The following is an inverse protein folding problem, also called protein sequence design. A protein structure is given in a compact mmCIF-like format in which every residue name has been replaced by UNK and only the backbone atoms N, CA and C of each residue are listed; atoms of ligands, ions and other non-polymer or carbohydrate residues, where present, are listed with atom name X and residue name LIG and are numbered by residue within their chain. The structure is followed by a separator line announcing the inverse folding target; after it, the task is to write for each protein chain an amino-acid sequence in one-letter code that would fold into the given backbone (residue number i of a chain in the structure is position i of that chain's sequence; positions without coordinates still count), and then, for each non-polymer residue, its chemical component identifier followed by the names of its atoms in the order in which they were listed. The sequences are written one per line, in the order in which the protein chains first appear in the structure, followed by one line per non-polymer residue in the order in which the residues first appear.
data_IF_566702566610
#
_entry.id   IF_566702566610
#
_cell.length_a   1.000
_cell.length_b   1.000
_cell.length_c   1.000
_cell.angle_alpha   90.00
_cell.angle_beta   90.00
_cell.angle_gamma   90.00
#
_symmetry.space_group_name_H-M   'P 1'
#
loop_
_entity.id
_entity.type
_entity.pdbx_description
1 polymer ?
#
# COMPACT_ATOMS: atom_id res chain seq x y z
N UNK A 1 -65.29 -7.00 12.07
CA UNK A 1 -63.90 -7.64 11.51
C UNK A 1 -63.37 -6.05 11.13
N UNK A 2 -62.47 -5.66 11.95
CA UNK A 2 -61.94 -3.81 11.19
C UNK A 2 -60.77 -4.45 10.50
N UNK A 3 -60.91 -4.21 9.37
CA UNK A 3 -59.98 -3.93 7.69
C UNK A 3 -58.70 -3.27 8.61
N UNK A 4 -57.72 -3.46 8.39
CA UNK A 4 -56.35 -2.59 8.95
C UNK A 4 -56.15 -1.65 7.83
N UNK A 5 -56.31 -0.50 8.62
CA UNK A 5 -55.71 0.76 7.74
C UNK A 5 -54.34 0.66 6.75
N UNK A 6 -54.70 1.09 5.49
CA UNK A 6 -53.50 0.55 4.93
C UNK A 6 -52.14 1.86 4.69
N UNK A 7 -52.15 2.52 5.56
CA UNK A 7 -51.08 3.74 6.29
C UNK A 7 -49.90 2.95 6.79
N UNK A 8 -50.89 1.78 7.94
CA UNK A 8 -49.81 1.51 8.90
C UNK A 8 -49.23 0.21 8.56
N UNK A 9 -49.41 -0.71 7.16
CA UNK A 9 -48.74 -1.39 6.36
C UNK A 9 -47.88 -0.95 5.54
N UNK A 10 -47.68 0.50 5.27
CA UNK A 10 -46.88 1.47 4.30
C UNK A 10 -45.73 1.28 5.35
N UNK A 11 -45.70 2.29 6.61
CA UNK A 11 -45.06 2.50 7.27
C UNK A 11 -44.11 1.61 7.70
N UNK A 12 -44.59 -0.03 7.81
CA UNK A 12 -44.19 -1.21 8.45
C UNK A 12 -42.99 -1.58 7.89
N UNK A 13 -43.79 -1.45 6.04
CA UNK A 13 -42.83 -1.80 5.17
C UNK A 13 -41.74 -0.99 4.83
N UNK A 14 -41.76 0.48 5.12
CA UNK A 14 -40.23 1.72 5.17
C UNK A 14 -39.63 1.42 6.18
N UNK A 15 -40.16 0.67 7.22
CA UNK A 15 -39.43 0.33 8.46
C UNK A 15 -38.27 -0.72 7.92
N UNK A 16 -39.06 -2.04 7.69
CA UNK A 16 -38.03 -3.36 7.51
C UNK A 16 -37.01 -3.04 5.99
N UNK A 17 -37.80 -2.04 5.27
CA UNK A 17 -36.43 -1.49 4.48
C UNK A 17 -35.79 -0.77 4.74
N UNK A 18 -35.58 0.02 5.59
CA UNK A 18 -34.38 0.55 6.43
C UNK A 18 -33.54 -0.48 6.86
N UNK A 19 -33.54 -1.46 7.48
CA UNK A 19 -33.22 -2.14 8.58
C UNK A 19 -33.06 -3.93 8.05
N UNK A 20 -32.94 -3.97 6.86
CA UNK A 20 -32.30 -4.92 5.65
C UNK A 20 -31.08 -4.49 4.99
N UNK A 21 -31.00 -2.85 5.03
CA UNK A 21 -29.66 -2.72 4.84
C UNK A 21 -28.25 -3.03 4.86
N UNK A 22 -27.91 -4.18 5.08
CA UNK A 22 -26.66 -4.47 5.49
C UNK A 22 -25.15 -3.48 5.37
N UNK A 23 -25.04 -2.16 5.80
CA UNK A 23 -24.04 -1.93 5.11
C UNK A 23 -23.07 -2.51 5.08
N UNK A 24 -22.10 -3.06 4.45
CA UNK A 24 -20.81 -3.24 4.31
C UNK A 24 -20.14 -1.83 4.34
N UNK A 25 -19.81 -1.72 5.86
CA UNK A 25 -18.72 -0.69 6.04
C UNK A 25 -17.18 -1.42 5.56
N UNK A 26 -16.26 -0.80 5.39
CA UNK A 26 -14.82 -1.14 5.21
C UNK A 26 -14.13 -1.16 6.78
N UNK A 27 -14.23 -2.23 7.46
CA UNK A 27 -13.91 -2.47 8.83
C UNK A 27 -11.97 -1.66 8.61
N UNK A 28 -11.84 -0.90 10.33
CA UNK A 28 -10.60 -0.58 10.78
C UNK A 28 -10.33 -1.19 11.98
N UNK A 29 -9.24 -2.65 12.00
CA UNK A 29 -8.18 -2.23 10.80
C UNK A 29 -9.06 -3.43 9.67
N UNK A 30 -8.21 -3.49 8.50
CA UNK A 30 -9.06 -4.40 7.70
C UNK A 30 -8.42 -5.91 7.85
N UNK A 31 -9.63 -6.75 7.27
CA UNK A 31 -9.88 -8.10 7.62
C UNK A 31 -8.19 -8.78 7.14
N UNK A 32 -7.84 -8.11 6.51
CA UNK A 32 -6.33 -9.08 6.04
C UNK A 32 -5.50 -7.68 6.10
N UNK A 33 -4.37 -7.69 6.73
CA UNK A 33 -2.92 -7.49 6.88
C UNK A 33 -2.68 -6.45 5.57
N UNK A 34 -2.59 -5.29 5.72
CA UNK A 34 -2.87 -4.35 3.92
C UNK A 34 -0.84 -4.54 3.78
N UNK A 35 -0.80 -4.09 2.48
CA UNK A 35 0.57 -3.73 1.80
C UNK A 35 1.10 -5.31 1.04
N UNK A 36 1.85 -4.84 0.07
CA UNK A 36 2.93 -5.54 -0.62
C UNK A 36 4.14 -6.47 -0.02
N UNK A 37 4.04 -7.48 -0.35
CA UNK A 37 5.54 -7.76 0.54
C UNK A 37 6.26 -8.10 -0.53
N UNK A 38 7.46 -7.14 -0.09
CA UNK A 38 8.40 -7.55 -1.33
C UNK A 38 9.48 -9.06 -1.24
N UNK A 39 9.77 -9.36 -2.20
CA UNK A 39 10.38 -10.46 -2.36
C UNK A 39 11.75 -11.04 -1.40
N UNK A 40 11.82 -11.95 -0.92
CA UNK A 40 13.09 -12.29 -0.11
C UNK A 40 12.78 -11.75 1.85
N UNK A 41 11.76 -11.57 1.70
CA UNK A 41 11.64 -10.76 3.54
C UNK A 41 10.23 -12.16 3.74
N UNK A 42 10.11 -13.20 3.25
CA UNK A 42 9.83 -14.01 4.20
C UNK A 42 10.65 -14.54 5.33
N UNK A 43 11.77 -13.71 5.63
CA UNK A 43 12.45 -13.68 6.39
C UNK A 43 11.88 -14.13 7.61
N UNK A 44 12.18 -15.45 8.69
CA UNK A 44 11.99 -15.57 9.97
C UNK A 44 10.94 -15.08 10.55
N UNK A 45 10.28 -15.67 11.70
CA UNK A 45 9.28 -14.86 12.89
C UNK A 45 9.70 -14.29 13.62
N UNK A 46 11.16 -13.35 13.43
CA UNK A 46 12.32 -12.73 14.02
C UNK A 46 12.20 -11.94 13.25
N UNK A 47 12.38 -11.69 12.09
CA UNK A 47 13.49 -10.81 11.47
C UNK A 47 12.59 -9.00 11.90
N UNK A 48 13.44 -7.92 11.28
CA UNK A 48 13.24 -6.84 11.89
C UNK A 48 12.05 -6.38 10.57
N UNK A 49 10.79 -6.03 10.96
CA UNK A 49 9.97 -5.67 9.90
C UNK A 49 9.81 -4.38 9.67
N UNK A 50 9.92 -4.03 8.29
CA UNK A 50 9.94 -2.33 7.94
C UNK A 50 9.36 -1.90 7.42
N UNK A 51 8.14 -1.66 7.61
CA UNK A 51 6.79 -1.03 6.72
C UNK A 51 7.38 0.33 5.89
N UNK A 52 7.20 0.84 4.87
CA UNK A 52 6.74 1.93 3.91
C UNK A 52 6.35 2.15 3.02
N UNK A 53 5.66 3.35 3.96
CA UNK A 53 4.30 4.31 3.79
C UNK A 53 4.54 4.97 2.16
N UNK A 54 4.42 4.53 0.65
CA UNK A 54 4.22 5.21 -0.33
C UNK A 54 3.44 5.39 -1.04
N UNK A 55 3.49 6.59 -2.03
CA UNK A 55 3.09 7.16 -3.22
C UNK A 55 4.11 7.40 -4.32
N UNK A 56 3.21 6.42 -5.49
CA UNK A 56 4.14 6.09 -6.60
C UNK A 56 4.36 6.85 -7.80
N UNK A 57 3.92 8.45 -7.39
CA UNK A 57 4.10 9.99 -7.83
C UNK A 57 5.00 10.76 -6.90
N UNK A 58 5.25 10.04 -5.47
CA UNK A 58 6.17 11.43 -4.98
C UNK A 58 7.26 11.25 -5.17
N UNK A 59 8.19 12.29 -5.60
CA UNK A 59 9.69 12.08 -5.28
C UNK A 59 10.11 11.88 -4.11
N UNK A 60 10.01 11.80 -3.11
CA UNK A 60 10.61 11.67 -2.25
C UNK A 60 10.48 10.16 -1.82
N UNK A 61 9.23 9.60 -2.29
CA UNK A 61 9.12 7.60 -2.33
C UNK A 61 10.31 7.54 -3.37
N UNK A 62 10.19 7.84 -4.19
CA UNK A 62 11.36 7.46 -5.10
C UNK A 62 12.76 7.72 -4.66
N UNK A 63 13.03 8.74 -3.95
CA UNK A 63 14.20 8.82 -3.57
C UNK A 63 14.67 8.18 -2.78
N UNK A 64 13.86 7.77 -1.52
CA UNK A 64 13.79 6.92 -0.50
C UNK A 64 13.72 5.62 -0.45
N UNK A 65 13.47 4.75 -2.28
CA UNK A 65 13.66 3.28 -2.60
C UNK A 65 14.72 3.05 -2.59
N UNK A 66 16.20 3.40 -3.29
CA UNK A 66 17.61 3.49 -3.45
C UNK A 66 17.98 2.90 -2.11
N UNK A 67 18.56 3.93 -1.61
CA UNK A 67 18.73 3.32 -0.01
C UNK A 67 18.08 2.49 0.67
N UNK A 68 16.82 1.99 0.77
CA UNK A 68 15.95 1.10 1.52
C UNK A 68 16.03 -0.22 0.70
N UNK A 69 16.47 -0.37 -0.25
CA UNK A 69 17.07 -1.25 -1.10
C UNK A 69 17.99 -1.92 -0.91
N UNK A 70 19.57 -1.15 -0.61
CA UNK A 70 20.58 -1.21 -0.17
C UNK A 70 20.62 -1.81 1.56
N UNK A 71 19.90 -1.22 1.95
CA UNK A 71 19.66 -2.00 3.39
C UNK A 71 19.24 -2.90 3.31
N UNK A 72 17.87 -3.64 2.65
CA UNK A 72 17.47 -4.89 2.59
C UNK A 72 18.16 -5.86 1.86
N UNK A 73 19.28 -5.82 0.36
CA UNK A 73 20.18 -6.42 0.37
C UNK A 73 21.45 -6.42 1.57
N UNK A 74 21.51 -5.97 2.43
CA UNK A 74 22.57 -6.20 3.07
C UNK A 74 22.18 -6.95 4.39
N UNK A 75 21.33 -6.70 4.63
CA UNK A 75 20.42 -7.34 6.06
C UNK A 75 20.04 -8.90 5.43
N UNK A 76 19.38 -8.68 3.74
CA UNK A 76 19.10 -10.18 3.86
C UNK A 76 17.48 -10.59 4.80
N UNK A 77 17.76 -11.90 5.03
CA UNK A 77 16.51 -12.58 5.93
C UNK A 77 16.71 -12.17 7.41
N UNK A 78 17.43 -11.19 7.69
CA UNK A 78 16.81 -10.16 9.04
C UNK A 78 16.15 -9.25 8.53
N UNK A 79 15.73 -8.87 7.90
CA UNK A 79 14.65 -7.55 7.84
C UNK A 79 13.80 -8.36 6.56
N UNK A 80 12.71 -7.63 6.83
CA UNK A 80 11.63 -7.95 6.00
C UNK A 80 11.29 -6.48 5.65
N UNK A 81 10.52 -6.36 4.32
CA UNK A 81 9.79 -4.91 3.79
C UNK A 81 7.93 -5.22 3.40
N UNK A 82 7.36 -4.67 3.85
CA UNK A 82 6.11 -4.44 3.28
C UNK A 82 5.81 -3.05 2.89
N UNK A 83 5.30 -3.18 1.49
CA UNK A 83 5.03 -1.71 0.99
C UNK A 83 3.66 -1.20 1.18
N UNK A 84 3.06 0.04 1.80
CA UNK A 84 1.74 0.33 2.08
C UNK A 84 1.49 1.46 0.86
N UNK A 85 0.29 1.62 0.45
CA UNK A 85 -0.36 2.97 -0.26
C UNK A 85 -0.76 4.10 0.31
N UNK A 86 -0.25 4.77 0.18
CA UNK A 86 -1.04 6.29 0.73
C UNK A 86 -0.72 7.08 -0.40
N UNK A 87 -1.80 7.13 -1.41
CA UNK A 87 -2.10 8.25 -2.39
C UNK A 87 -2.43 9.57 -1.91
N UNK A 88 -1.32 10.60 -2.11
CA UNK A 88 -1.12 11.92 -1.41
C UNK A 88 -2.09 12.76 -1.68
N UNK A 89 -3.37 13.46 -1.54
CA UNK A 89 -4.49 14.09 -2.17
C UNK A 89 -4.01 15.07 -2.94
N UNK A 90 -2.65 15.81 -2.70
CA UNK A 90 -2.28 16.74 -3.80
C UNK A 90 -1.34 16.42 -4.91
N UNK A 91 -1.51 15.24 -4.99
CA UNK A 91 -0.77 14.43 -6.41
C UNK A 91 -1.87 13.95 -7.09
N UNK A 92 -2.03 14.65 -8.72
CA UNK A 92 -3.86 14.09 -9.01
C UNK A 92 -3.67 13.11 -9.80
N UNK A 93 -2.82 12.32 -10.01
CA UNK A 93 -2.83 10.55 -10.71
C UNK A 93 -1.86 9.64 -9.68
N UNK A 94 -2.32 9.92 -8.34
CA UNK A 94 -1.51 9.12 -6.91
C UNK A 94 -2.23 7.96 -7.03
N UNK A 95 -3.65 8.03 -6.47
CA UNK A 95 -5.00 6.93 -6.72
C UNK A 95 -4.92 6.60 -7.35
N UNK A 96 -4.20 6.77 -8.66
CA UNK A 96 -4.53 5.48 -10.81
C UNK A 96 -3.64 5.07 -10.39
N UNK A 97 -2.30 5.74 -9.96
CA UNK A 97 -0.97 5.42 -10.18
C UNK A 97 -1.19 4.11 -9.13
N UNK A 98 -1.62 4.15 -7.60
CA UNK A 98 -1.71 3.26 -6.81
C UNK A 98 -2.39 2.12 -7.02
N UNK A 99 -3.69 2.58 -7.77
CA UNK A 99 -4.58 1.40 -7.72
C UNK A 99 -4.06 0.29 -9.70
N UNK A 100 -2.85 0.77 -10.38
CA UNK A 100 -2.68 0.18 -11.01
C UNK A 100 -1.49 -0.96 -10.51
N UNK A 101 -0.85 -0.68 -9.00
CA UNK A 101 -0.15 -1.52 -8.56
C UNK A 101 -0.70 -2.81 -7.92
N UNK A 102 -2.26 -2.50 -7.27
CA UNK A 102 -3.00 -3.52 -6.89
C UNK A 102 -3.46 -3.85 -8.19
N UNK A 103 -3.73 -3.59 -9.29
CA UNK A 103 -4.63 -4.23 -10.29
C UNK A 103 -3.13 -5.18 -10.91
N UNK A 104 -1.47 -4.90 -11.03
CA UNK A 104 -0.65 -5.47 -11.43
C UNK A 104 -0.50 -6.87 -10.31
N UNK A 105 -0.20 -6.72 -8.86
CA UNK A 105 -0.34 -7.76 -7.87
C UNK A 105 -1.31 -8.31 -8.03
N UNK A 106 -2.76 -8.53 -8.34
CA UNK A 106 -3.93 -9.12 -8.68
C UNK A 106 -3.40 -9.98 -9.51
N UNK A 107 -3.15 -9.61 -10.48
CA UNK A 107 -2.96 -10.27 -11.96
C UNK A 107 -1.46 -11.17 -11.49
N UNK A 108 -0.28 -10.65 -11.30
CA UNK A 108 0.85 -11.58 -10.97
C UNK A 108 1.50 -10.41 -10.00
N UNK A 109 1.69 -11.38 -8.50
CA UNK A 109 2.50 -10.82 -7.58
C UNK A 109 3.67 -9.90 -7.78
N UNK A 110 4.71 -10.87 -8.77
CA UNK A 110 6.10 -10.61 -8.89
C UNK A 110 6.11 -9.01 -10.00
N UNK A 111 4.96 -8.50 -10.17
CA UNK A 111 4.63 -7.29 -11.57
C UNK A 111 4.94 -6.18 -10.52
N UNK A 112 4.34 -6.07 -9.16
CA UNK A 112 4.34 -5.09 -8.13
C UNK A 112 4.91 -4.08 -7.96
N UNK A 113 6.49 -4.86 -7.66
CA UNK A 113 7.57 -3.72 -7.54
C UNK A 113 8.24 -3.23 -8.62
N UNK A 114 8.30 -4.32 -9.76
CA UNK A 114 8.96 -3.80 -11.30
C UNK A 114 8.38 -2.90 -11.30
N UNK A 115 6.73 -2.87 -11.35
CA UNK A 115 5.67 -1.68 -11.58
C UNK A 115 6.10 0.14 -10.88
N UNK A 116 6.32 -0.50 -9.72
CA UNK A 116 6.59 0.73 -8.81
C UNK A 116 8.12 1.34 -9.04
N UNK A 117 8.93 0.50 -9.35
CA UNK A 117 10.06 0.99 -9.84
C UNK A 117 10.00 1.60 -11.60
N UNK A 118 9.21 1.46 -12.09
CA UNK A 118 8.65 2.03 -13.62
C UNK A 118 8.25 3.04 -13.19
N UNK A 119 7.44 3.67 -12.05
CA UNK A 119 6.47 4.62 -11.76
C UNK A 119 7.67 5.69 -11.26
N UNK A 120 8.83 5.30 -10.64
CA UNK A 120 10.00 5.63 -10.07
C UNK A 120 11.09 6.13 -10.93
N UNK A 121 11.20 5.72 -11.91
CA UNK A 121 12.20 5.84 -13.29
C UNK A 121 11.03 7.13 -13.81
N UNK A 122 10.41 6.58 -14.21
CA UNK A 122 8.97 7.96 -15.24
C UNK A 122 8.36 8.47 -14.40
N UNK A 123 8.29 8.69 -13.54
CA UNK A 123 7.76 9.64 -12.36
C UNK A 123 6.66 10.72 -13.11
N UNK A 124 7.82 11.90 -13.25
CA UNK A 124 7.58 12.80 -14.56
C UNK A 124 6.01 12.82 -15.18
N UNK A 125 6.14 11.72 -16.16
CA UNK A 125 5.25 11.62 -16.96
C UNK A 125 3.72 11.92 -16.54
N UNK A 126 4.02 11.98 -14.75
CA UNK A 126 2.03 11.63 -14.06
C UNK A 126 2.25 13.11 -13.25
N UNK A 127 2.88 13.68 -13.05
CA UNK A 127 3.35 14.39 -12.06
C UNK A 127 1.95 15.79 -12.60
N UNK A 128 1.88 16.41 -11.26
CA UNK A 128 0.30 17.52 -11.69
C UNK A 128 0.72 18.02 -12.95
N UNK A 129 1.98 19.07 -13.01
CA UNK A 129 2.30 19.87 -13.85
C UNK A 129 1.94 19.11 -15.74
N UNK A 130 2.38 17.93 -15.75
CA UNK A 130 2.33 17.34 -17.11
C UNK A 130 0.95 17.34 -17.46
N UNK A 131 0.40 16.20 -16.33
CA UNK A 131 -1.27 16.04 -16.86
C UNK A 131 -1.90 16.55 -16.59
N UNK A 132 -1.69 18.03 -15.91
CA UNK A 132 -2.93 19.20 -16.03
C UNK A 132 -4.07 19.53 -16.86
N UNK A 133 -3.64 19.65 -18.26
CA UNK A 133 -4.74 19.50 -19.22
C UNK A 133 -5.08 18.22 -19.55
N UNK A 134 -4.75 17.15 -19.02
CA UNK A 134 -5.25 15.97 -19.61
C UNK A 134 -6.78 15.31 -19.02
N UNK A 135 -7.96 14.51 -19.81
CA UNK A 135 -8.58 14.17 -18.96
C UNK A 135 -8.54 13.08 -18.19
N UNK A 136 -8.98 12.90 -16.93
CA UNK A 136 -8.88 11.56 -15.88
C UNK A 136 -8.50 9.95 -17.26
N UNK A 137 -9.65 9.89 -17.93
CA UNK A 137 -9.61 9.00 -19.23
C UNK A 137 -8.72 8.60 -19.55
N UNK A 138 -7.76 10.36 -20.01
CA UNK A 138 -6.99 10.23 -20.73
C UNK A 138 -5.13 9.52 -19.99
N UNK A 139 -5.76 10.12 -19.35
CA UNK A 139 -4.13 9.65 -18.01
C UNK A 139 -3.85 8.28 -17.80
N UNK A 140 -5.58 8.09 -17.58
CA UNK A 140 -5.92 6.17 -16.60
C UNK A 140 -5.81 5.02 -18.58
N UNK A 141 -5.59 5.45 -19.11
CA UNK A 141 -5.55 5.16 -20.83
C UNK A 141 -3.86 5.01 -20.85
N UNK A 142 -2.82 5.97 -20.73
CA UNK A 142 -1.16 6.13 -20.79
C UNK A 142 -0.78 5.16 -19.83
N UNK A 143 -1.53 5.29 -18.08
CA UNK A 143 -1.78 4.24 -17.22
C UNK A 143 -1.42 3.01 -17.67
N UNK A 144 -2.32 2.60 -18.17
CA UNK A 144 -3.00 1.20 -18.96
C UNK A 144 -1.38 0.89 -19.50
N UNK A 145 -1.48 1.69 -20.47
CA UNK A 145 -0.14 1.34 -21.59
C UNK A 145 1.01 1.01 -20.79
N UNK A 146 1.43 2.07 -19.99
CA UNK A 146 2.50 1.94 -19.15
C UNK A 146 2.60 0.94 -18.27
N UNK A 147 1.53 0.26 -17.58
CA UNK A 147 1.46 -0.51 -16.65
C UNK A 147 1.69 -2.16 -17.41
N UNK A 148 0.91 -2.23 -18.68
CA UNK A 148 1.03 -3.10 -19.12
C UNK A 148 2.53 -3.24 -19.84
N UNK A 149 3.60 -2.53 -20.41
CA UNK A 149 4.66 -2.43 -20.59
C UNK A 149 5.51 -3.02 -19.06
N UNK A 150 5.16 -2.87 -18.03
CA UNK A 150 6.06 -4.16 -16.79
C UNK A 150 5.08 -5.05 -16.66
N UNK A 151 4.14 -5.31 -16.45
CA UNK A 151 3.50 -6.58 -16.62
C UNK A 151 3.46 -7.69 -17.54
N UNK A 152 3.50 -7.32 -18.36
CA UNK A 152 2.99 -7.86 -20.01
C UNK A 152 2.17 -7.95 -20.86
N UNK A 153 2.58 -7.87 -21.97
CA UNK A 153 1.43 -7.29 -23.42
C UNK A 153 0.46 -8.36 -23.54
N UNK A 154 0.21 -9.33 -22.61
CA UNK A 154 -0.52 -9.96 -22.60
C UNK A 154 -1.98 -9.61 -21.74
N UNK A 155 -1.35 -9.09 -20.62
CA UNK A 155 -2.10 -8.28 -19.56
C UNK A 155 -3.59 -7.17 -19.73
N UNK A 156 -2.83 -6.80 -21.17
CA UNK A 156 -3.04 -5.49 -21.61
C UNK A 156 -4.76 -5.09 -21.20
N UNK A 157 -5.53 -6.12 -21.52
CA UNK A 157 -6.89 -6.07 -21.22
C UNK A 157 -7.41 -6.48 -19.92
N UNK A 158 -6.83 -7.13 -19.22
CA UNK A 158 -7.03 -7.53 -17.84
C UNK A 158 -6.65 -6.33 -16.81
N UNK A 159 -5.73 -5.39 -17.02
CA UNK A 159 -5.38 -4.19 -16.87
C UNK A 159 -6.29 -3.13 -17.37
N UNK A 160 -6.63 -3.01 -18.56
CA UNK A 160 -8.14 -2.30 -18.64
C UNK A 160 -9.12 -2.49 -17.92
N UNK A 161 -9.51 -3.93 -18.00
CA UNK A 161 -11.04 -4.05 -16.80
C UNK A 161 -10.37 -3.74 -15.56
N UNK A 162 -9.38 -4.26 -14.79
CA UNK A 162 -9.09 -3.96 -13.71
C UNK A 162 -9.30 -2.25 -12.84
N UNK A 163 -8.88 -1.26 -13.96
CA UNK A 163 -9.44 -0.40 -13.86
C UNK A 163 -11.21 0.33 -13.72
N UNK A 164 -11.83 -0.46 -14.15
CA UNK A 164 -13.34 -0.72 -14.17
C UNK A 164 -13.84 -1.38 -13.00
N UNK A 165 -13.17 -2.83 -12.55
CA UNK A 165 -13.66 -3.41 -11.39
C UNK A 165 -13.41 -2.76 -9.78
N UNK A 166 -14.60 -2.75 -9.76
CA UNK A 166 -14.89 -2.28 -8.13
C UNK A 166 -13.47 -2.71 -6.96
N UNK A 167 -13.06 -3.97 -7.18
CA UNK A 167 -12.50 -4.54 -6.32
C UNK A 167 -11.14 -3.90 -6.01
N UNK A 168 -10.78 -3.39 -6.95
CA UNK A 168 -9.47 -2.64 -7.06
C UNK A 168 -9.57 -1.28 -6.40
N UNK A 169 -10.53 -0.45 -6.99
CA UNK A 169 -10.97 0.75 -6.00
C UNK A 169 -10.87 0.28 -4.64
N UNK A 170 -12.02 -1.03 -4.19
CA UNK A 170 -11.70 -1.11 -3.01
C UNK A 170 -10.30 -1.26 -2.41
N UNK A 171 -9.72 -2.20 -2.91
CA UNK A 171 -8.16 -2.25 -2.43
C UNK A 171 -7.21 -1.11 -2.25
N UNK A 172 -7.26 -0.37 -3.22
CA UNK A 172 -6.48 1.04 -2.71
C UNK A 172 -7.19 1.86 -2.21
N UNK A 173 -8.69 1.67 -1.67
CA UNK A 173 -9.02 2.08 -0.40
C UNK A 173 -8.79 1.88 1.12
N UNK A 174 -8.27 0.95 0.76
CA UNK A 174 -8.09 0.26 2.31
C UNK A 174 -6.74 0.35 2.42
N UNK A 175 -5.80 0.37 1.41
CA UNK A 175 -4.51 1.25 1.65
C UNK A 175 -4.45 2.72 1.87
N UNK A 176 -5.25 3.38 1.61
CA UNK A 176 -5.36 4.64 1.87
C UNK A 176 -5.78 4.90 3.20
N UNK A 177 -7.05 3.90 4.11
CA UNK A 177 -7.79 3.85 5.22
C UNK A 177 -6.62 3.43 6.39
N UNK A 178 -5.38 2.61 5.74
CA UNK A 178 -5.14 1.36 6.70
C UNK A 178 -3.53 2.67 7.07
N UNK A 179 -2.98 3.35 5.83
CA UNK A 179 -2.41 4.35 6.10
C UNK A 179 -2.14 5.30 6.74
N UNK A 180 -3.91 5.93 6.66
CA UNK A 180 -4.28 7.29 7.92
C UNK A 180 -4.89 6.61 9.02
N UNK A 181 -5.25 5.29 9.59
CA UNK A 181 -5.36 4.65 10.27
C UNK A 181 -4.22 4.50 11.76
N UNK A 182 -2.87 4.08 10.62
CA UNK A 182 -1.88 4.28 11.29
C UNK A 182 -1.35 5.67 11.74
N UNK A 183 -2.04 6.76 11.48
CA UNK A 183 -1.14 7.90 11.57
C UNK A 183 -0.32 8.58 10.59
N UNK A 184 -0.45 8.04 9.09
CA UNK A 184 0.65 8.47 7.98
C UNK A 184 0.33 9.46 7.47
N UNK A 185 0.54 10.70 7.66
CA UNK A 185 -0.11 11.90 6.37
C UNK A 185 0.89 12.33 5.61
N UNK A 186 2.02 11.65 5.49
CA UNK A 186 3.12 11.98 4.17
C UNK A 186 4.07 10.73 3.40
N UNK A 187 4.43 11.05 2.61
CA UNK A 187 5.05 9.70 1.54
C UNK A 187 7.19 10.42 1.86
N UNK A 188 7.72 9.44 1.81
CA UNK A 188 7.71 7.95 2.51
C UNK A 188 7.30 8.31 3.97
N UNK A 189 6.69 7.05 4.47
CA UNK A 189 7.01 7.14 5.91
C UNK A 189 7.60 5.92 6.37
N UNK A 190 7.97 5.53 7.84
CA UNK A 190 8.71 4.23 7.61
C UNK A 190 8.27 3.61 8.60
N UNK A 191 8.25 2.36 9.16
CA UNK A 191 7.61 1.72 10.45
C UNK A 191 8.80 0.84 10.49
N UNK A 192 9.49 0.36 12.21
CA UNK A 192 10.24 -0.74 12.30
C UNK A 192 9.84 -1.25 13.27
N UNK A 193 9.64 -2.64 13.41
CA UNK A 193 8.56 -3.47 14.22
C UNK A 193 7.19 -2.45 14.78
N UNK A 194 6.89 -1.91 14.22
CA UNK A 194 5.58 -1.38 14.05
C UNK A 194 6.10 -0.15 14.91
N UNK A 195 6.44 0.36 14.68
CA UNK A 195 6.98 1.83 15.36
C UNK A 195 7.47 2.90 14.58
N UNK A 196 7.00 4.07 14.38
CA UNK A 196 7.00 5.14 13.62
C UNK A 196 8.59 5.77 13.67
N UNK A 197 9.09 5.58 12.24
CA UNK A 197 10.40 6.51 12.72
C UNK A 197 9.81 7.98 12.34
N UNK A 198 10.82 8.87 13.04
CA UNK A 198 10.65 10.05 12.89
C UNK A 198 10.82 11.24 11.21
N UNK A 199 10.36 11.92 11.51
CA UNK A 199 11.14 12.90 10.04
C UNK A 199 10.24 11.75 8.52
N UNK A 200 8.55 11.66 8.93
CA UNK A 200 7.69 12.00 7.77
C UNK A 200 7.96 12.92 6.70
N UNK A 201 7.85 12.16 5.06
CA UNK A 201 8.03 12.91 4.38
C UNK A 201 9.77 12.56 3.84
N UNK A 202 10.71 12.32 4.84
CA UNK A 202 12.30 12.16 4.05
C UNK A 202 12.26 11.10 3.84
N UNK A 203 13.56 11.30 2.62
CA UNK A 203 14.37 9.95 2.37
C UNK A 203 15.20 9.50 3.79
N UNK A 204 15.20 8.59 3.92
CA UNK A 204 16.71 7.97 4.65
C UNK A 204 17.32 7.02 4.04
N UNK A 205 18.64 8.07 3.90
CA UNK A 205 20.07 7.08 3.30
C UNK A 205 20.30 6.03 4.11
N UNK A 206 21.50 5.39 3.18
CA UNK A 206 21.75 4.11 3.95
C UNK A 206 22.41 4.08 5.21
N UNK A 207 22.72 5.52 5.48
CA UNK A 207 23.59 5.37 6.99
C UNK A 207 22.66 5.51 8.25
N UNK A 208 21.28 6.32 7.68
CA UNK A 208 20.33 6.82 8.16
C UNK A 208 19.63 5.07 8.28
N UNK A 209 19.45 4.02 7.66
CA UNK A 209 19.03 2.65 7.69
C UNK A 209 20.17 1.80 8.56
N UNK A 210 21.12 1.86 8.83
CA UNK A 210 22.40 1.39 9.66
C UNK A 210 22.14 1.81 11.02
N UNK A 211 21.80 3.04 11.24
CA UNK A 211 22.28 3.26 12.51
C UNK A 211 20.68 3.06 13.35
N UNK A 212 19.54 2.55 12.56
CA UNK A 212 17.53 2.29 13.26
C UNK A 212 18.45 0.57 13.12
N UNK A 213 18.90 0.11 12.46
CA UNK A 213 18.65 -1.78 12.12
C UNK A 213 19.97 -2.67 12.98
N UNK A 214 20.97 -1.79 12.81
CA UNK A 214 22.60 -2.31 13.74
C UNK A 214 22.25 -2.38 14.92
N UNK A 215 21.76 -1.39 16.23
CA UNK A 215 21.20 -1.77 17.28
C UNK A 215 20.25 -2.92 17.78
N UNK A 216 19.17 -2.94 16.87
CA UNK A 216 18.08 -4.19 17.17
C UNK A 216 18.59 -5.34 17.10
N UNK A 217 19.53 -5.57 15.54
CA UNK A 217 20.33 -6.99 15.56
C UNK A 217 21.57 -7.53 16.49
N UNK A 218 21.38 -6.65 17.08
CA UNK A 218 23.08 -6.55 18.23
C UNK A 218 22.15 -7.31 19.85
N UNK A 219 21.01 -6.41 19.67
CA UNK A 219 20.12 -6.54 20.92
C UNK A 219 19.60 -7.73 21.06
N UNK A 220 18.91 -8.44 19.62
CA UNK A 220 18.47 -9.65 19.04
C UNK A 220 19.09 -11.22 19.81
N UNK A 221 20.74 -10.63 19.13
CA UNK A 221 21.80 -11.18 19.67
C UNK A 221 22.17 -11.37 21.10
N UNK A 222 21.97 -10.97 21.62
CA UNK A 222 22.20 -10.92 23.45
C UNK A 222 21.41 -11.42 23.89
N UNK A 223 19.40 -11.49 23.56
CA UNK A 223 19.18 -12.40 24.22
C UNK A 223 18.61 -13.73 24.07
N UNK A 224 19.03 -13.91 23.11
CA UNK A 224 19.20 -15.30 22.63
C UNK A 224 20.23 -15.99 23.56
N UNK A 225 21.10 -15.42 23.72
CA UNK A 225 22.80 -15.75 24.21
C UNK A 225 22.06 -15.68 25.51
N UNK A 226 21.49 -14.97 26.24
CA UNK A 226 20.85 -15.10 27.67
C UNK A 226 19.98 -16.30 27.87
N UNK A 227 18.89 -16.46 26.89
CA UNK A 227 18.13 -17.73 26.92
C UNK A 227 18.82 -18.75 27.26
N UNK A 228 20.09 -19.09 26.33
CA UNK A 228 20.46 -20.22 26.02
C UNK A 228 21.14 -20.46 27.60
N UNK A 229 21.58 -19.23 28.22
CA UNK A 229 22.53 -19.63 30.10
C UNK A 229 21.68 -19.68 30.26
N UNK A 230 20.23 -19.35 30.60
CA UNK A 230 19.06 -20.21 31.91
C UNK A 230 18.92 -21.31 31.46
N UNK A 231 19.34 -21.71 30.54
CA UNK A 231 18.33 -23.26 29.91
C UNK A 231 19.93 -24.63 30.03
N UNK A 232 21.12 -23.72 30.67
CA UNK A 232 22.21 -24.91 31.41
C UNK A 232 22.34 -25.07 32.73
#
# INVERSE_FOLDING_TARGET
MQRPQLPILILFFCLISVFTRNPHAQTLPPARYDGFIYENSLGDADSILIEAFYDPVCPDSRDSWPPLKQALHYYGSRTSLVVHLLPLPYHDNAFVASRALHIANILNTSSTFPLLERFYEHQERFYNAQTRNLSRASVVKEIVKFATAAVGNSYYSAIESGFNDRKTDLKTRVSFKYSASRGVFGTPTFYVNGFALPDSGSALDYKGWRSIIDPLIKAKKGKIGEKLHYLL
#
